data_IF_449584741949
#
_entry.id   IF_449584741949
#
_cell.length_a   1.000
_cell.length_b   1.000
_cell.length_c   1.000
_cell.angle_alpha   90.00
_cell.angle_beta   90.00
_cell.angle_gamma   90.00
#
_symmetry.space_group_name_H-M   'P 1'
#
loop_
_entity.id
_entity.type
_entity.pdbx_description
1 polymer ?
#
# COMPACT_ATOMS: atom_id res chain seq x y z
N UNK A 1 -4.79 44.71 -108.76
CA UNK A 1 -5.82 45.68 -108.19
C UNK A 1 -6.16 45.23 -106.93
N UNK A 2 -5.93 46.12 -105.93
CA UNK A 2 -6.70 46.58 -104.62
C UNK A 2 -7.60 45.08 -104.10
N UNK A 3 -7.40 44.60 -103.14
CA UNK A 3 -7.13 45.30 -101.48
C UNK A 3 -8.42 45.10 -100.82
N UNK A 4 -7.77 44.48 -99.68
CA UNK A 4 -8.22 45.12 -98.39
C UNK A 4 -7.75 44.47 -97.38
N UNK A 5 -7.11 44.79 -96.35
CA UNK A 5 -7.13 44.26 -94.53
C UNK A 5 -8.46 44.26 -93.94
N UNK A 6 -8.44 43.17 -93.43
CA UNK A 6 -9.20 43.70 -91.82
C UNK A 6 -8.85 43.01 -90.62
N UNK A 7 -8.63 44.07 -89.95
CA UNK A 7 -8.32 43.67 -88.19
C UNK A 7 -9.18 42.95 -87.96
N UNK A 8 -8.69 42.29 -86.94
CA UNK A 8 -9.11 42.22 -85.71
C UNK A 8 -10.21 41.44 -85.35
N UNK A 9 -10.18 40.67 -84.17
CA UNK A 9 -11.21 40.89 -82.87
C UNK A 9 -10.18 39.45 -82.35
N UNK A 10 -9.73 40.48 -81.22
CA UNK A 10 -8.69 39.42 -80.08
C UNK A 10 -9.99 39.08 -78.92
N UNK A 11 -10.96 38.23 -79.29
CA UNK A 11 -11.91 37.80 -78.05
C UNK A 11 -11.69 37.40 -76.68
N UNK A 12 -11.79 38.15 -76.18
CA UNK A 12 -11.67 37.46 -75.01
C UNK A 12 -12.08 35.87 -74.44
N UNK A 13 -11.23 35.31 -73.94
CA UNK A 13 -12.12 33.82 -73.07
C UNK A 13 -12.03 34.22 -72.53
N UNK A 14 -13.18 33.82 -71.89
CA UNK A 14 -13.71 33.90 -70.29
C UNK A 14 -13.00 32.68 -69.32
N UNK A 15 -12.21 33.28 -68.67
CA UNK A 15 -11.79 32.17 -67.25
C UNK A 15 -13.09 31.60 -66.65
N UNK A 16 -13.32 30.30 -67.04
CA UNK A 16 -14.28 29.50 -66.52
C UNK A 16 -14.18 29.60 -64.85
N UNK A 17 -14.83 30.69 -63.96
CA UNK A 17 -14.44 30.32 -62.37
C UNK A 17 -15.26 28.64 -61.88
N UNK A 18 -14.31 27.74 -61.53
CA UNK A 18 -14.61 26.93 -61.24
C UNK A 18 -15.63 27.33 -59.94
N UNK A 19 -16.49 26.87 -59.87
CA UNK A 19 -17.72 26.97 -58.87
C UNK A 19 -17.58 25.73 -57.90
N UNK A 20 -17.46 25.73 -57.01
CA UNK A 20 -17.08 24.23 -56.09
C UNK A 20 -18.05 23.21 -56.16
N UNK A 21 -18.96 23.51 -56.62
CA UNK A 21 -20.12 22.64 -57.12
C UNK A 21 -20.03 21.56 -57.95
N UNK A 22 -18.90 22.23 -59.12
CA UNK A 22 -18.25 21.40 -60.68
C UNK A 22 -17.66 20.08 -60.26
N UNK A 23 -16.92 20.29 -58.94
CA UNK A 23 -16.11 19.51 -58.78
C UNK A 23 -16.42 18.06 -58.00
N UNK A 24 -17.83 18.16 -57.18
CA UNK A 24 -18.79 17.28 -56.76
C UNK A 24 -19.36 16.54 -57.97
N UNK A 25 -19.99 17.25 -59.09
CA UNK A 25 -20.17 16.26 -60.17
C UNK A 25 -20.01 15.97 -60.42
N UNK A 26 -18.14 16.60 -61.48
CA UNK A 26 -17.15 15.29 -61.80
C UNK A 26 -17.15 13.87 -61.03
N UNK A 27 -17.06 13.90 -59.72
CA UNK A 27 -16.85 12.84 -58.94
C UNK A 27 -17.79 11.37 -59.50
N UNK A 28 -18.67 11.74 -59.24
CA UNK A 28 -19.81 10.64 -59.94
C UNK A 28 -19.82 10.53 -61.24
N UNK A 29 -19.48 10.79 -62.66
CA UNK A 29 -19.18 10.39 -63.58
C UNK A 29 -17.72 9.44 -63.38
N UNK A 30 -16.96 9.26 -62.61
CA UNK A 30 -15.65 8.04 -61.98
C UNK A 30 -16.28 6.91 -61.40
N UNK A 31 -17.16 5.96 -62.39
CA UNK A 31 -17.27 4.65 -61.62
C UNK A 31 -16.74 4.42 -60.60
N UNK A 32 -15.11 4.11 -60.94
CA UNK A 32 -14.22 3.19 -60.54
C UNK A 32 -14.27 4.12 -58.91
N UNK A 33 -13.89 5.56 -59.14
CA UNK A 33 -14.06 6.07 -57.86
C UNK A 33 -15.14 5.67 -57.19
N UNK A 34 -16.39 6.01 -57.37
CA UNK A 34 -17.64 4.90 -56.37
C UNK A 34 -17.56 4.02 -56.38
N UNK A 35 -16.95 3.16 -56.99
CA UNK A 35 -16.88 1.49 -56.13
C UNK A 35 -15.78 1.79 -55.50
N UNK A 36 -14.57 2.28 -54.85
CA UNK A 36 -13.66 2.36 -54.33
C UNK A 36 -14.27 3.14 -53.05
N UNK A 37 -14.81 4.09 -53.59
CA UNK A 37 -15.80 4.59 -51.87
C UNK A 37 -17.16 3.82 -51.32
N UNK A 38 -17.47 3.22 -52.03
CA UNK A 38 -18.70 2.26 -51.58
C UNK A 38 -17.44 0.89 -51.06
N UNK A 39 -16.66 0.83 -51.49
CA UNK A 39 -15.90 -0.38 -51.02
C UNK A 39 -15.17 -0.14 -49.68
N UNK A 40 -14.50 1.26 -49.20
CA UNK A 40 -14.11 1.72 -48.22
C UNK A 40 -15.37 1.92 -47.08
N UNK A 41 -16.40 2.13 -47.51
CA UNK A 41 -18.05 2.57 -46.61
C UNK A 41 -18.25 1.18 -46.66
N UNK A 42 -18.52 0.11 -46.96
CA UNK A 42 -18.53 -1.07 -46.82
C UNK A 42 -17.40 -1.71 -45.80
N UNK A 43 -15.96 -1.86 -46.21
CA UNK A 43 -15.00 -2.18 -45.41
C UNK A 43 -14.89 -1.12 -43.92
N UNK A 44 -15.49 0.01 -43.76
CA UNK A 44 -15.45 0.32 -42.65
C UNK A 44 -16.89 0.26 -41.51
N UNK A 45 -18.04 -0.03 -42.31
CA UNK A 45 -18.96 -0.40 -41.51
C UNK A 45 -19.00 -1.94 -41.17
N UNK A 46 -18.28 -3.03 -41.95
CA UNK A 46 -18.06 -4.47 -41.49
C UNK A 46 -17.51 -3.88 -40.03
N UNK A 47 -16.35 -3.23 -40.06
CA UNK A 47 -15.51 -2.95 -39.13
C UNK A 47 -16.20 -2.76 -38.09
N UNK A 48 -17.01 -1.28 -38.27
CA UNK A 48 -18.19 -0.75 -36.99
C UNK A 48 -18.89 -2.31 -36.51
N UNK A 49 -19.44 -3.11 -37.53
CA UNK A 49 -19.92 -4.09 -37.02
C UNK A 49 -19.69 -4.82 -35.88
N UNK A 50 -18.33 -5.41 -36.31
CA UNK A 50 -17.24 -5.91 -35.69
C UNK A 50 -16.90 -5.53 -33.90
N UNK A 51 -17.21 -4.75 -33.94
CA UNK A 51 -16.64 -3.35 -33.18
C UNK A 51 -18.11 -3.83 -32.09
N UNK A 52 -18.82 -3.60 -32.78
CA UNK A 52 -20.03 -3.54 -31.95
C UNK A 52 -20.18 -4.85 -31.48
N UNK A 53 -20.22 -5.81 -32.21
CA UNK A 53 -20.44 -7.62 -31.96
C UNK A 53 -19.47 -8.24 -30.64
N UNK A 54 -18.05 -7.50 -31.20
CA UNK A 54 -17.42 -7.68 -29.79
C UNK A 54 -17.59 -6.91 -28.70
N UNK A 55 -17.80 -5.74 -28.76
CA UNK A 55 -18.50 -4.39 -27.80
C UNK A 55 -19.82 -4.87 -26.61
N UNK A 56 -20.69 -5.65 -27.68
CA UNK A 56 -21.87 -6.20 -26.94
C UNK A 56 -21.45 -7.67 -26.18
N UNK A 57 -20.54 -8.55 -27.06
CA UNK A 57 -19.88 -10.02 -26.64
C UNK A 57 -19.47 -9.78 -24.83
N UNK A 58 -18.80 -8.60 -24.97
CA UNK A 58 -18.12 -8.36 -23.81
C UNK A 58 -18.97 -7.90 -22.73
N UNK A 59 -19.84 -7.11 -23.31
CA UNK A 59 -20.76 -6.19 -22.05
C UNK A 59 -22.09 -7.14 -21.69
N UNK A 60 -22.51 -8.16 -22.65
CA UNK A 60 -23.29 -8.96 -21.95
C UNK A 60 -23.02 -10.03 -20.71
N UNK A 61 -24.14 -10.51 -20.00
CA UNK A 61 -23.70 -11.37 -19.10
C UNK A 61 -23.26 -12.57 -19.33
N UNK A 62 -22.63 -13.18 -20.83
CA UNK A 62 -22.50 -14.12 -20.62
C UNK A 62 -21.16 -15.03 -20.15
N UNK A 63 -20.06 -13.99 -19.09
CA UNK A 63 -19.21 -14.43 -18.25
C UNK A 63 -19.60 -13.90 -16.72
N UNK A 64 -20.46 -14.51 -16.07
CA UNK A 64 -20.92 -14.18 -14.71
C UNK A 64 -19.41 -14.31 -14.66
N UNK A 65 -19.13 -13.56 -13.02
CA UNK A 65 -18.22 -14.00 -12.09
C UNK A 65 -19.03 -15.27 -10.92
N UNK A 66 -18.49 -16.21 -11.40
CA UNK A 66 -19.06 -17.30 -10.48
C UNK A 66 -18.32 -17.56 -8.88
N UNK A 67 -17.31 -17.75 -9.14
CA UNK A 67 -16.33 -17.72 -8.06
C UNK A 67 -15.13 -16.84 -7.61
N UNK A 68 -15.01 -16.67 -6.48
CA UNK A 68 -14.16 -15.56 -5.52
C UNK A 68 -13.45 -16.81 -4.71
N UNK A 69 -11.44 -16.79 -4.85
CA UNK A 69 -10.81 -17.55 -4.47
C UNK A 69 -10.08 -16.47 -3.54
N UNK A 70 -10.41 -16.50 -2.13
CA UNK A 70 -9.79 -16.03 -1.00
C UNK A 70 -7.96 -16.30 -0.57
N UNK A 71 -6.91 -16.39 -0.79
CA UNK A 71 -5.42 -16.48 -0.33
C UNK A 71 -5.26 -16.09 0.42
N UNK A 72 -4.55 -16.34 1.68
CA UNK A 72 -3.78 -15.38 2.15
C UNK A 72 -4.08 -16.65 3.81
N UNK A 73 -2.91 -16.28 4.97
CA UNK A 73 -2.93 -16.66 5.89
C UNK A 73 -3.61 -15.21 6.92
N UNK A 74 -5.20 -15.86 6.98
CA UNK A 74 -6.45 -14.72 7.90
C UNK A 74 -6.42 -15.39 8.84
N UNK A 75 -5.73 -14.23 9.91
CA UNK A 75 -6.19 -14.36 11.19
C UNK A 75 -7.15 -13.76 11.93
N UNK A 76 -7.06 -12.26 11.18
CA UNK A 76 -8.33 -11.17 11.79
C UNK A 76 -9.33 -10.53 10.62
N UNK A 77 -9.40 -11.23 9.22
CA UNK A 77 -10.20 -10.97 8.25
C UNK A 77 -11.36 -12.03 8.13
N UNK A 78 -12.32 -11.68 8.64
CA UNK A 78 -13.66 -12.24 8.80
C UNK A 78 -14.17 -12.50 7.53
N UNK A 79 -15.09 -13.60 7.58
CA UNK A 79 -16.05 -14.38 6.15
C UNK A 79 -16.95 -13.07 5.95
N UNK A 80 -17.48 -12.71 7.10
CA UNK A 80 -18.48 -11.55 7.01
C UNK A 80 -17.97 -10.21 6.03
N UNK A 81 -17.19 -9.82 6.76
CA UNK A 81 -16.07 -8.69 5.98
C UNK A 81 -15.53 -8.99 4.86
N UNK A 82 -15.03 -9.78 4.06
CA UNK A 82 -15.21 -10.25 3.10
C UNK A 82 -16.45 -10.65 2.16
N UNK A 83 -17.24 -10.96 2.66
CA UNK A 83 -18.65 -11.16 1.64
C UNK A 83 -19.08 -9.60 1.84
N UNK A 84 -19.03 -8.81 2.13
CA UNK A 84 -19.52 -7.56 2.78
C UNK A 84 -18.81 -6.86 1.44
N UNK A 85 -17.34 -6.82 1.47
CA UNK A 85 -16.59 -6.17 0.08
C UNK A 85 -17.19 -6.61 -1.30
N UNK A 86 -17.36 -7.93 -1.35
CA UNK A 86 -17.64 -9.02 -2.65
C UNK A 86 -18.98 -8.71 -2.69
N UNK A 87 -19.60 -8.60 -1.97
CA UNK A 87 -21.51 -8.14 -2.12
C UNK A 87 -21.38 -6.47 -3.06
N UNK A 88 -20.43 -5.60 -2.31
CA UNK A 88 -20.49 -4.10 -2.48
C UNK A 88 -19.83 -3.57 -4.16
N UNK A 89 -18.60 -4.18 -3.49
CA UNK A 89 -17.39 -3.77 -4.82
C UNK A 89 -17.54 -4.35 -6.16
N UNK A 90 -18.23 -6.00 -6.16
CA UNK A 90 -17.97 -6.80 -7.53
C UNK A 90 -19.42 -6.48 -8.69
N UNK A 91 -19.18 -5.44 -9.38
CA UNK A 91 -20.04 -4.70 -10.33
C UNK A 91 -19.50 -5.23 -11.54
N UNK A 92 -20.64 -5.96 -12.39
CA UNK A 92 -19.98 -6.18 -14.00
C UNK A 92 -19.78 -7.86 -14.17
N UNK A 93 -19.23 -8.30 -15.36
CA UNK A 93 -18.85 -9.49 -15.31
C UNK A 93 -17.46 -9.70 -15.46
N UNK A 94 -16.89 -11.02 -15.67
CA UNK A 94 -15.78 -11.67 -15.28
C UNK A 94 -14.85 -10.39 -16.13
N UNK A 95 -14.79 -9.59 -17.85
CA UNK A 95 -14.43 -8.77 -18.37
C UNK A 95 -14.07 -7.07 -18.00
N UNK A 96 -15.34 -6.72 -17.20
CA UNK A 96 -15.88 -5.66 -17.01
C UNK A 96 -15.47 -5.27 -15.67
N UNK A 97 -15.17 -6.27 -14.82
CA UNK A 97 -14.88 -5.63 -13.56
C UNK A 97 -13.85 -5.05 -13.36
N UNK A 98 -14.06 -3.84 -12.02
CA UNK A 98 -12.50 -3.23 -12.00
C UNK A 98 -11.96 -3.50 -10.74
N UNK A 99 -10.90 -3.76 -11.19
CA UNK A 99 -9.83 -4.95 -9.92
C UNK A 99 -9.19 -4.25 -9.13
N UNK A 100 -9.03 -2.48 -9.91
CA UNK A 100 -8.47 -1.49 -8.66
C UNK A 100 -9.38 -1.35 -7.81
N UNK A 101 -10.76 -1.14 -8.03
CA UNK A 101 -12.02 -1.29 -7.10
C UNK A 101 -12.20 -2.01 -6.36
N UNK A 102 -12.03 -3.60 -6.52
CA UNK A 102 -11.96 -4.32 -5.52
C UNK A 102 -10.94 -4.51 -4.85
N UNK A 103 -9.78 -4.33 -5.10
CA UNK A 103 -8.67 -4.20 -4.27
C UNK A 103 -8.71 -3.19 -3.73
N UNK A 104 -8.95 -1.94 -3.93
CA UNK A 104 -9.20 -0.59 -3.13
C UNK A 104 -10.40 -0.68 -1.72
N UNK A 105 -11.34 -1.60 -2.35
CA UNK A 105 -12.16 -2.12 -0.95
C UNK A 105 -11.42 -3.32 -0.35
N UNK A 106 -10.69 -4.09 -0.20
CA UNK A 106 -10.17 -5.03 0.86
C UNK A 106 -8.93 -4.36 1.40
N UNK A 107 -8.12 -3.04 0.80
CA UNK A 107 -7.40 -2.12 1.37
C UNK A 107 -8.12 -1.79 2.87
N UNK A 108 -9.09 -1.29 2.46
CA UNK A 108 -10.26 -0.11 3.55
C UNK A 108 -10.37 -1.64 5.31
N UNK A 109 -9.79 -2.70 5.00
CA UNK A 109 -10.10 -3.11 6.19
C UNK A 109 -8.45 -3.68 6.89
N UNK A 110 -8.54 -2.90 8.65
CA UNK A 110 -7.89 -2.56 9.00
C UNK A 110 -6.32 -3.22 9.15
N UNK A 111 -6.94 -4.96 9.24
CA UNK A 111 -5.56 -5.61 9.54
C UNK A 111 -5.07 -6.13 7.99
N UNK A 112 -5.49 -5.95 6.97
CA UNK A 112 -4.76 -6.11 5.41
C UNK A 112 -4.07 -4.93 5.17
N UNK A 113 -2.49 -5.60 4.85
CA UNK A 113 -1.33 -4.52 4.50
C UNK A 113 -1.21 -4.45 3.01
N UNK A 114 -1.64 -6.00 2.19
CA UNK A 114 -1.48 -6.10 1.04
C UNK A 114 -2.65 -7.05 0.11
N UNK A 115 -2.56 -6.04 -0.80
CA UNK A 115 -4.03 -7.22 -1.66
C UNK A 115 -3.11 -7.26 -3.07
N UNK A 116 -3.78 -8.43 -3.68
CA UNK A 116 -3.55 -8.55 -5.62
C UNK A 116 -4.84 -9.40 -5.63
N UNK A 117 -4.89 -8.80 -6.70
CA UNK A 117 -6.37 -9.34 -7.20
C UNK A 117 -6.23 -9.59 -8.16
N UNK A 118 -6.59 -10.85 -9.11
CA UNK A 118 -6.56 -11.54 -10.25
C UNK A 118 -7.38 -12.22 -10.82
N UNK A 119 -7.73 -12.02 -12.40
CA UNK A 119 -8.97 -12.87 -12.72
C UNK A 119 -8.15 -14.58 -13.32
N UNK A 120 -8.71 -15.30 -12.88
CA UNK A 120 -8.67 -16.55 -13.42
C UNK A 120 -9.58 -17.12 -14.27
N UNK A 121 -8.99 -17.55 -15.39
CA UNK A 121 -10.01 -18.53 -16.61
C UNK A 121 -10.72 -19.54 -16.17
N UNK A 122 -11.83 -19.79 -16.05
CA UNK A 122 -12.86 -19.30 -16.94
C UNK A 122 -13.91 -17.83 -16.24
N UNK A 123 -14.20 -18.08 -14.97
CA UNK A 123 -14.92 -17.21 -14.49
C UNK A 123 -14.39 -16.82 -12.71
N UNK A 124 -13.62 -16.98 -12.63
CA UNK A 124 -13.07 -16.94 -11.45
C UNK A 124 -11.94 -15.74 -11.06
N UNK A 125 -12.16 -15.43 -9.68
CA UNK A 125 -11.54 -14.21 -9.08
C UNK A 125 -10.05 -14.60 -8.19
N UNK A 126 -9.64 -14.82 -8.26
CA UNK A 126 -8.33 -14.99 -6.88
C UNK A 126 -7.78 -13.40 -6.53
N UNK A 127 -8.27 -13.25 -4.84
CA UNK A 127 -7.42 -11.96 -3.84
C UNK A 127 -6.81 -12.40 -3.32
N UNK A 128 -5.49 -12.45 -3.33
CA UNK A 128 -4.66 -12.93 -2.52
C UNK A 128 -4.53 -11.56 -1.35
N UNK A 129 -4.39 -12.10 0.32
CA UNK A 129 -4.47 -11.12 1.05
C UNK A 129 -3.35 -11.33 1.99
N UNK A 130 -2.48 -10.09 2.07
CA UNK A 130 -1.79 -10.36 3.13
C UNK A 130 -2.29 -9.32 4.60
N UNK A 131 -1.96 -9.77 5.70
CA UNK A 131 -2.35 -9.39 6.70
C UNK A 131 -1.10 -8.87 7.49
N UNK A 132 -1.25 -7.92 8.45
CA UNK A 132 -0.23 -6.87 9.38
C UNK A 132 -0.03 -8.29 10.52
N UNK A 133 1.57 -8.47 10.81
CA UNK A 133 2.13 -9.21 11.86
C UNK A 133 1.75 -7.92 13.24
N UNK A 134 1.23 -7.92 13.93
CA UNK A 134 1.35 -7.25 14.82
C UNK A 134 2.72 -7.00 15.74
N UNK A 135 3.35 -5.88 15.88
CA UNK A 135 4.92 -6.51 16.85
C UNK A 135 4.73 -5.64 18.07
N UNK A 136 3.84 -4.57 18.02
CA UNK A 136 3.89 -3.60 19.16
C UNK A 136 2.44 -2.44 18.88
N UNK A 137 2.45 -1.73 20.24
CA UNK A 137 1.32 -0.77 20.17
C UNK A 137 2.08 0.39 20.16
N UNK A 138 1.96 1.15 19.24
CA UNK A 138 2.18 2.80 19.13
C UNK A 138 1.21 3.75 19.92
N UNK A 139 2.41 4.70 21.01
CA UNK A 139 1.68 5.44 21.78
C UNK A 139 0.80 6.89 21.08
N UNK A 140 0.99 7.14 20.27
CA UNK A 140 0.19 7.87 19.26
C UNK A 140 -1.22 7.07 18.74
N UNK A 141 -1.06 6.01 18.98
CA UNK A 141 -2.24 5.38 18.45
C UNK A 141 -1.99 4.07 17.43
N UNK A 142 -2.66 3.14 17.39
CA UNK A 142 -2.62 2.20 16.28
C UNK A 142 -1.15 1.20 16.91
N UNK A 143 -1.20 0.14 15.76
CA UNK A 143 -0.55 -0.33 16.25
C UNK A 143 1.15 -0.54 15.09
N UNK A 144 2.10 -1.15 15.22
CA UNK A 144 3.06 -1.40 14.72
C UNK A 144 3.26 -2.36 14.19
N UNK A 145 3.72 -3.02 12.58
CA UNK A 145 4.33 -4.47 12.21
C UNK A 145 5.42 -4.70 12.28
N UNK A 146 6.15 -5.94 12.17
CA UNK A 146 7.03 -6.73 11.85
C UNK A 146 7.96 -5.79 11.01
N UNK A 147 7.44 -5.31 10.08
CA UNK A 147 7.79 -4.73 8.73
C UNK A 147 8.29 -3.01 9.27
N UNK A 148 7.97 -2.30 10.62
CA UNK A 148 7.60 -0.74 11.21
C UNK A 148 6.63 -0.23 10.42
N UNK A 149 5.85 -0.54 9.94
CA UNK A 149 4.71 0.11 9.22
C UNK A 149 3.53 0.46 10.25
N UNK A 150 3.05 1.61 10.98
CA UNK A 150 1.65 1.81 11.67
C UNK A 150 0.60 1.57 10.83
N UNK A 151 -0.24 0.92 11.82
CA UNK A 151 -1.63 0.39 10.59
C UNK A 151 -3.14 0.96 12.06
N UNK A 152 -4.23 0.90 11.33
CA UNK A 152 -5.06 1.32 12.68
C UNK A 152 -5.86 0.03 13.27
N UNK A 153 -5.33 -0.85 14.26
CA UNK A 153 -6.42 -1.97 14.33
C UNK A 153 -6.30 -2.08 15.54
N UNK A 154 -7.76 -2.74 16.34
CA UNK A 154 -7.44 -3.52 17.82
C UNK A 154 -7.34 -4.38 17.83
N UNK A 155 -6.03 -5.03 19.21
CA UNK A 155 -5.78 -5.96 19.61
C UNK A 155 -6.14 -6.22 21.08
N UNK A 156 -6.48 -7.54 21.26
CA UNK A 156 -6.16 -7.64 22.67
C UNK A 156 -4.86 -8.17 23.06
N UNK A 157 -4.03 -8.38 22.20
CA UNK A 157 -2.57 -9.19 22.70
C UNK A 157 -2.25 -8.25 23.44
N UNK A 158 -1.04 -9.10 24.72
CA UNK A 158 -0.50 -8.27 24.73
C UNK A 158 1.13 -7.74 24.18
N UNK A 159 0.95 -6.86 23.66
CA UNK A 159 1.91 -5.83 22.84
C UNK A 159 3.08 -4.90 23.52
N UNK A 160 4.70 -4.83 23.53
CA UNK A 160 5.35 -3.89 23.88
C UNK A 160 4.67 -2.71 23.02
N UNK A 161 4.56 -1.65 24.06
CA UNK A 161 4.59 -0.26 23.34
C UNK A 161 5.52 0.46 22.59
N UNK A 162 6.13 0.62 22.13
CA UNK A 162 6.59 2.18 21.12
C UNK A 162 6.32 3.20 21.47
N UNK A 163 7.11 4.33 21.54
CA UNK A 163 6.84 5.40 21.59
C UNK A 163 7.89 5.90 20.70
N UNK A 164 8.19 7.20 20.18
CA UNK A 164 9.05 8.05 19.12
C UNK A 164 8.58 8.83 18.27
N UNK A 165 9.12 10.17 17.86
CA UNK A 165 9.11 11.07 16.98
C UNK A 165 8.30 10.27 15.38
N UNK A 166 7.42 11.07 14.90
CA UNK A 166 6.29 11.19 14.02
C UNK A 166 7.58 10.83 12.82
N UNK A 167 7.01 9.31 11.90
CA UNK A 167 8.13 8.56 10.84
C UNK A 167 9.02 7.97 11.66
N UNK A 168 9.32 7.68 12.94
CA UNK A 168 10.28 6.59 13.33
C UNK A 168 10.03 5.08 13.88
N UNK A 169 8.83 4.69 13.43
CA UNK A 169 8.24 3.70 13.84
C UNK A 169 8.96 2.16 13.25
N UNK A 170 9.84 2.62 11.74
CA UNK A 170 10.38 1.55 11.41
C UNK A 170 12.12 1.59 12.47
N UNK A 171 12.33 2.70 12.77
CA UNK A 171 13.66 2.96 13.47
C UNK A 171 13.50 2.19 14.97
N UNK A 172 12.56 2.44 15.29
CA UNK A 172 12.03 1.77 16.71
C UNK A 172 12.09 0.06 16.58
N UNK A 173 11.24 -0.21 15.77
CA UNK A 173 10.78 -1.95 15.01
C UNK A 173 12.30 -2.23 14.85
N UNK A 174 13.02 -1.69 13.46
CA UNK A 174 14.88 -2.30 14.03
C UNK A 174 15.22 -2.45 15.53
N UNK A 175 15.46 -1.08 15.94
CA UNK A 175 16.09 -1.64 17.28
C UNK A 175 15.39 -1.89 18.68
N UNK A 176 14.39 -2.67 18.40
CA UNK A 176 13.05 -3.72 19.46
C UNK A 176 14.28 -4.69 18.93
N UNK A 177 14.10 -5.02 17.89
CA UNK A 177 14.43 -6.31 17.36
C UNK A 177 15.90 -6.46 17.92
N UNK A 178 17.06 -6.06 17.67
CA UNK A 178 18.36 -6.04 18.08
C UNK A 178 18.50 -5.57 19.86
N UNK A 179 17.86 -4.75 20.48
CA UNK A 179 17.83 -4.78 22.17
C UNK A 179 16.91 -6.08 22.84
N UNK A 180 15.87 -6.24 21.55
CA UNK A 180 15.35 -7.99 22.23
C UNK A 180 16.26 -9.11 22.50
N UNK A 181 17.04 -9.35 21.06
CA UNK A 181 17.84 -9.80 20.66
C UNK A 181 19.21 -9.84 22.03
N UNK A 182 19.62 -9.04 21.93
CA UNK A 182 20.99 -8.41 22.95
C UNK A 182 20.46 -9.08 25.03
N UNK A 183 19.34 -9.01 24.85
CA UNK A 183 18.35 -9.36 26.16
C UNK A 183 18.13 -10.83 26.58
N UNK A 184 18.08 -11.45 25.20
CA UNK A 184 17.48 -12.84 25.60
C UNK A 184 18.11 -13.54 26.08
N UNK A 185 19.29 -13.77 26.20
CA UNK A 185 20.14 -14.71 27.16
C UNK A 185 20.13 -14.53 28.88
N UNK A 186 19.74 -13.20 29.17
CA UNK A 186 19.03 -12.54 30.78
C UNK A 186 17.81 -13.15 30.72
N UNK A 187 16.91 -13.66 30.15
CA UNK A 187 15.56 -14.25 29.99
C UNK A 187 14.73 -13.00 30.29
N UNK A 188 15.39 -11.28 29.53
CA UNK A 188 14.72 -10.17 30.32
C UNK A 188 13.63 -10.19 28.67
N UNK A 189 12.69 -9.14 28.80
CA UNK A 189 11.88 -8.78 27.69
C UNK A 189 11.53 -7.33 27.32
N UNK A 190 11.85 -6.42 26.54
CA UNK A 190 11.45 -5.21 26.50
C UNK A 190 9.76 -4.95 26.23
N UNK A 191 8.56 -4.63 27.33
CA UNK A 191 8.17 -4.20 27.44
C UNK A 191 7.55 -2.69 26.79
N UNK A 192 8.48 -1.54 26.80
CA UNK A 192 8.07 -0.36 26.28
C UNK A 192 10.00 -0.54 25.56
N UNK A 193 9.98 0.41 24.21
CA UNK A 193 10.79 0.93 23.66
C UNK A 193 10.67 2.25 23.54
N UNK A 194 11.34 3.36 24.25
CA UNK A 194 10.83 5.03 23.75
C UNK A 194 12.02 5.42 23.04
N UNK A 195 12.13 6.31 22.22
CA UNK A 195 12.76 6.88 21.50
C UNK A 195 12.42 8.81 21.14
N UNK A 196 13.48 9.08 22.12
CA UNK A 196 13.44 10.44 22.28
C UNK A 196 13.36 11.85 21.05
N UNK A 197 12.70 12.89 20.76
CA UNK A 197 12.97 13.61 20.42
C UNK A 197 14.23 13.94 19.94
N UNK A 198 15.16 13.57 20.58
CA UNK A 198 16.63 13.92 20.20
C UNK A 198 16.95 12.82 19.94
N UNK A 199 16.56 11.34 19.95
CA UNK A 199 16.90 10.16 19.22
C UNK A 199 17.75 9.40 20.70
N UNK A 200 17.37 9.75 21.83
CA UNK A 200 17.84 8.85 22.84
C UNK A 200 16.82 7.73 22.85
N UNK A 201 17.31 6.93 23.58
CA UNK A 201 16.79 5.53 24.24
C UNK A 201 16.55 5.19 25.27
N UNK A 202 15.05 4.33 25.41
CA UNK A 202 14.78 3.92 26.72
C UNK A 202 14.01 2.53 26.70
N UNK A 203 14.56 1.90 27.52
CA UNK A 203 14.06 0.46 27.27
C UNK A 203 13.40 -0.02 28.73
N UNK A 204 12.09 -0.09 28.74
CA UNK A 204 11.43 -0.87 30.26
C UNK A 204 11.61 -2.37 30.08
N UNK A 205 12.13 -2.94 30.77
CA UNK A 205 11.78 -4.27 30.51
C UNK A 205 10.72 -5.13 31.92
N UNK A 206 10.36 -6.31 31.18
CA UNK A 206 9.57 -6.80 32.10
C UNK A 206 9.41 -7.07 33.43
N UNK A 207 10.56 -7.29 34.13
CA UNK A 207 11.22 -7.27 35.42
C UNK A 207 10.63 -5.61 35.92
N UNK A 208 10.19 -4.85 35.11
CA UNK A 208 10.18 -3.42 35.83
C UNK A 208 11.34 -2.72 35.61
N UNK A 209 12.32 -3.11 35.22
CA UNK A 209 13.68 -2.51 35.67
C UNK A 209 13.86 -1.22 33.97
N UNK A 210 14.38 0.09 34.15
CA UNK A 210 13.60 1.02 33.27
C UNK A 210 15.69 1.55 32.82
N UNK A 211 15.52 1.19 31.53
CA UNK A 211 17.64 1.26 31.33
C UNK A 211 17.60 2.20 30.53
N UNK A 212 18.32 3.88 30.80
CA UNK A 212 18.73 4.85 30.05
C UNK A 212 19.64 4.33 28.85
N UNK A 213 19.37 4.34 27.84
CA UNK A 213 20.71 4.11 26.58
C UNK A 213 21.50 5.27 26.57
N UNK A 214 20.18 6.72 26.29
CA UNK A 214 21.09 7.70 25.54
C UNK A 214 21.08 7.16 24.20
N UNK A 215 21.53 7.82 23.20
CA UNK A 215 21.42 8.64 21.61
C UNK A 215 22.59 7.46 21.28
N UNK A 216 23.77 7.92 21.63
CA UNK A 216 24.78 7.12 20.49
C UNK A 216 25.19 5.76 21.76
N UNK A 217 25.86 5.25 20.67
CA UNK A 217 26.34 3.74 20.80
C UNK A 217 24.82 3.16 21.84
N UNK A 218 23.59 2.73 21.42
CA UNK A 218 22.71 2.36 22.35
C UNK A 218 22.72 0.78 22.84
N UNK A 219 23.32 -0.04 21.54
CA UNK A 219 23.62 -1.46 21.61
C UNK A 219 24.30 -1.72 22.14
N UNK A 220 25.97 -1.11 22.31
CA UNK A 220 26.92 -1.29 22.63
C UNK A 220 27.11 -1.08 24.27
N UNK A 221 26.39 -0.26 24.95
CA UNK A 221 25.77 0.23 26.35
C UNK A 221 25.00 -0.67 26.66
N UNK A 222 24.04 -1.21 25.85
CA UNK A 222 23.25 -2.66 26.37
C UNK A 222 23.57 -4.06 26.46
N UNK A 223 25.12 -4.17 25.76
CA UNK A 223 25.42 -5.08 25.20
C UNK A 223 26.71 -4.77 26.63
N UNK A 224 27.29 -3.87 27.29
CA UNK A 224 27.93 -4.02 28.55
C UNK A 224 26.65 -4.32 30.03
N UNK A 225 25.93 -3.99 29.64
CA UNK A 225 24.84 -4.04 30.70
C UNK A 225 24.70 -5.74 30.82
N UNK A 226 24.54 -5.75 29.79
CA UNK A 226 23.98 -7.55 29.64
C UNK A 226 25.39 -8.63 30.41
N UNK A 227 26.58 -8.02 30.24
CA UNK A 227 27.09 -9.05 30.64
C UNK A 227 27.84 -8.75 32.04
N UNK A 228 26.97 -7.34 32.61
CA UNK A 228 27.75 -7.21 34.00
C UNK A 228 26.39 -7.51 34.68
N UNK A 229 24.98 -8.05 34.32
CA UNK A 229 24.24 -7.93 34.88
C UNK A 229 24.16 -9.20 36.28
N UNK A 230 24.77 -10.24 35.65
CA UNK A 230 24.13 -11.54 36.86
C UNK A 230 25.80 -10.94 37.29
N UNK A 231 26.66 -10.37 37.51
CA UNK A 231 27.77 -10.21 37.99
C UNK A 231 27.32 -8.61 39.18
N UNK A 232 26.24 -8.02 39.17
CA UNK A 232 26.34 -6.72 39.84
C UNK A 232 24.54 -7.22 39.90
N UNK A 233 23.73 -6.49 38.83
CA UNK A 233 22.78 -6.37 39.30
C UNK A 233 21.50 -7.17 39.78
N UNK A 234 21.51 -8.74 39.84
CA UNK A 234 21.07 -10.06 39.55
C UNK A 234 21.18 -9.82 41.51
N UNK A 235 22.31 -9.65 42.14
CA UNK A 235 22.65 -10.02 43.23
C UNK A 235 22.83 -8.60 43.90
N UNK A 236 22.11 -7.63 43.78
CA UNK A 236 21.47 -6.05 44.30
C UNK A 236 20.40 -6.87 45.72
N UNK A 237 20.92 -6.25 46.83
CA UNK A 237 19.76 -6.36 47.72
C UNK A 237 18.50 -6.06 48.22
N UNK A 238 18.43 -4.72 47.37
CA UNK A 238 17.26 -4.10 46.34
C UNK A 238 16.90 -4.10 45.44
N UNK A 239 15.24 -4.11 44.98
CA UNK A 239 15.30 -4.27 43.55
C UNK A 239 15.74 -2.93 42.76
N UNK A 240 16.20 -2.66 41.86
CA UNK A 240 16.82 -2.01 41.06
C UNK A 240 15.69 -1.46 39.84
N UNK A 241 14.99 -0.49 40.15
CA UNK A 241 13.92 0.31 39.33
C UNK A 241 14.82 0.69 37.45
N UNK A 242 15.94 1.76 38.02
CA UNK A 242 16.52 2.55 36.99
C UNK A 242 17.93 2.28 37.11
N UNK A 243 18.71 1.99 35.62
CA UNK A 243 19.86 2.33 35.47
C UNK A 243 20.36 3.05 34.35
N UNK A 244 21.16 4.08 34.19
CA UNK A 244 21.71 4.91 33.66
C UNK A 244 22.97 4.15 32.78
N UNK A 245 22.99 3.92 31.57
CA UNK A 245 23.84 3.62 30.86
C UNK A 245 24.94 4.60 29.94
N UNK A 246 24.82 5.58 30.18
CA UNK A 246 25.12 6.61 29.54
C UNK A 246 26.64 7.21 29.75
N UNK A 247 27.00 6.87 31.02
CA UNK A 247 28.60 6.67 31.65
C UNK A 247 29.39 6.05 30.55
N UNK A 248 30.67 6.63 30.39
CA UNK A 248 31.58 5.75 29.73
C UNK A 248 32.31 4.59 30.76
N UNK A 249 32.49 4.69 31.38
CA UNK A 249 33.37 3.44 32.31
C UNK A 249 32.35 2.75 33.29
N UNK A 250 31.02 3.25 33.52
CA UNK A 250 30.15 2.93 34.29
C UNK A 250 28.13 2.64 34.18
N UNK A 251 27.69 2.76 35.19
CA UNK A 251 26.36 2.70 35.46
C UNK A 251 25.95 3.35 36.85
N UNK A 252 25.35 3.82 36.43
CA UNK A 252 24.85 4.65 37.86
C UNK A 252 22.97 3.78 37.75
N UNK A 253 22.82 3.89 39.09
CA UNK A 253 21.34 2.47 39.43
C UNK A 253 20.53 3.24 40.51
N UNK A 254 19.19 3.08 40.50
CA UNK A 254 18.44 3.62 41.24
C UNK A 254 17.64 2.48 41.57
N UNK A 255 17.34 2.36 43.31
CA UNK A 255 16.75 1.05 43.79
C UNK A 255 14.93 1.91 43.67
N UNK A 256 14.39 1.21 43.45
CA UNK A 256 12.91 1.18 43.63
C UNK A 256 12.33 1.76 45.03
N UNK A 257 11.60 2.45 45.19
CA UNK A 257 10.85 2.79 46.91
C UNK A 257 10.39 1.42 47.08
N UNK A 258 10.47 -0.40 47.59
CA UNK A 258 10.43 -0.95 48.06
C UNK A 258 8.70 -0.60 48.99
N UNK A 259 7.47 -1.57 48.84
CA UNK A 259 6.61 -1.18 49.63
C UNK A 259 7.19 -1.03 50.89
N UNK A 260 7.29 -0.25 51.78
CA UNK A 260 6.98 -0.17 53.24
C UNK A 260 6.20 -0.98 53.75
N UNK A 261 5.83 -2.29 53.98
CA UNK A 261 5.05 -3.49 54.46
C UNK A 261 4.78 -2.62 56.07
N UNK A 262 4.00 -1.48 55.87
CA UNK A 262 3.64 -1.46 57.47
C UNK A 262 3.66 -2.28 58.15
N UNK A 263 4.33 -3.05 59.32
CA UNK A 263 3.99 -3.69 59.91
C UNK A 263 3.16 -2.91 61.35
N UNK A 264 1.79 -2.78 61.36
CA UNK A 264 1.38 -2.30 61.77
C UNK A 264 1.00 -3.30 62.83
N UNK A 265 1.81 -3.81 63.92
CA UNK A 265 1.46 -4.43 64.89
C UNK A 265 0.15 -4.01 65.24
N UNK A 266 -0.75 -4.59 65.60
CA UNK A 266 -1.48 -4.46 66.95
C UNK A 266 -1.22 -4.60 68.21
#
# INVERSE_FOLDING_TARGET
>A
MWGKKDKGDLLHRPMAASTPGTLVLSMWDKAQLMLWCANFLYALAAILLLYALLFLMIHLPLFPLKHVEIKGDLQHVTYQQVSYIVTREFKGNFFTLDLTQVGKGFQKLPWVRNVSVRRQWPDTLEVVLEEHVALARWSGGGLVNTRGELFQAASSSELPVFTGPDGSAPEVTEQYGQFKASLTPLKLKPVSLTMTARRAWQVKLNSGLLLELGRDQAGVRLDKFVRAYDATIAHMPHPVAYVDLRYPNGFAVRFGMGEIKSLANG
#
